data_IF_883476882497
#
_entry.id   IF_883476882497
#
_cell.length_a   1.000
_cell.length_b   1.000
_cell.length_c   1.000
_cell.angle_alpha   90.00
_cell.angle_beta   90.00
_cell.angle_gamma   90.00
#
_symmetry.space_group_name_H-M   'P 1'
#
loop_
_entity.id
_entity.type
_entity.pdbx_description
1 polymer ?
#
# COMPACT_ATOMS: atom_id res chain seq x y z
N UNK A 1 -0.67 12.10 -8.44
CA UNK A 1 -2.01 13.18 -7.86
C UNK A 1 -2.68 12.03 -6.36
N UNK A 2 -3.75 11.05 -6.91
CA UNK A 2 -4.64 10.22 -6.03
C UNK A 2 -3.43 10.13 -4.77
N UNK A 3 -2.53 9.63 -4.72
CA UNK A 3 -1.95 9.09 -3.09
C UNK A 3 -1.48 10.58 -2.54
N UNK A 4 -1.23 11.55 -3.15
CA UNK A 4 -0.93 12.75 -1.75
C UNK A 4 -1.73 13.30 -1.64
N UNK A 5 -3.53 12.93 -2.54
CA UNK A 5 -4.80 13.07 -1.51
C UNK A 5 -5.08 12.43 -1.20
N UNK A 6 -5.00 11.29 -0.91
CA UNK A 6 -4.78 10.45 0.28
C UNK A 6 -4.05 10.61 1.26
N UNK A 7 -2.75 10.81 1.39
CA UNK A 7 -2.02 11.21 2.28
C UNK A 7 -2.86 12.17 2.92
N UNK A 8 -3.61 13.51 2.22
CA UNK A 8 -3.88 15.00 2.93
C UNK A 8 -4.86 14.07 3.87
N UNK A 9 -5.86 13.80 2.98
CA UNK A 9 -6.88 13.53 3.81
C UNK A 9 -6.76 12.53 5.00
N UNK A 10 -6.36 11.80 5.05
CA UNK A 10 -6.20 11.04 6.02
C UNK A 10 -5.35 11.60 7.20
N UNK A 11 -3.80 12.51 6.79
CA UNK A 11 -3.58 13.03 7.67
C UNK A 11 -4.61 14.71 8.39
N UNK A 12 -5.84 14.61 7.44
CA UNK A 12 -6.63 15.93 8.40
C UNK A 12 -7.67 15.35 8.88
N UNK A 13 -8.52 14.59 8.51
CA UNK A 13 -9.67 13.74 9.13
C UNK A 13 -9.75 12.68 9.55
N UNK A 14 -8.64 11.71 9.49
CA UNK A 14 -8.21 10.50 9.94
C UNK A 14 -9.50 9.18 8.59
N UNK A 15 -10.23 10.03 7.65
CA UNK A 15 -10.92 9.52 6.75
C UNK A 15 -10.48 9.49 5.52
N UNK A 16 -10.96 8.86 4.67
CA UNK A 16 -10.53 8.55 3.00
C UNK A 16 -11.50 8.61 2.39
N UNK A 17 -11.94 9.58 1.51
CA UNK A 17 -13.18 9.13 0.98
C UNK A 17 -12.83 7.77 -0.31
N UNK A 18 -14.31 7.19 -0.34
CA UNK A 18 -14.40 5.75 -0.79
C UNK A 18 -13.78 6.15 -2.66
N UNK A 19 -14.12 7.45 -2.86
CA UNK A 19 -14.51 7.65 -4.50
C UNK A 19 -12.50 7.70 -4.81
N UNK A 20 -11.68 8.42 -3.85
CA UNK A 20 -10.28 8.53 -4.26
C UNK A 20 -9.76 7.01 -4.29
N UNK A 21 -9.84 6.19 -3.45
CA UNK A 21 -9.39 4.98 -3.14
C UNK A 21 -9.81 3.76 -4.33
N UNK A 22 -11.10 4.16 -4.62
CA UNK A 22 -12.01 3.52 -6.12
C UNK A 22 -10.97 4.07 -7.25
N UNK A 23 -10.96 5.30 -7.38
CA UNK A 23 -10.52 5.66 -8.68
C UNK A 23 -8.60 5.73 -9.26
N UNK A 24 -8.31 5.43 -8.25
CA UNK A 24 -6.99 5.23 -7.96
C UNK A 24 -6.19 3.48 -8.49
N UNK A 25 -7.55 2.63 -7.51
CA UNK A 25 -7.14 1.48 -7.58
C UNK A 25 -8.11 1.20 -9.35
N UNK A 26 -8.93 1.73 -10.00
CA UNK A 26 -9.40 1.35 -11.31
C UNK A 26 -7.95 1.79 -12.05
N UNK A 27 -7.23 3.28 -12.12
CA UNK A 27 -6.36 3.87 -12.61
C UNK A 27 -5.12 2.80 -12.92
N UNK A 28 -4.98 2.33 -11.66
CA UNK A 28 -3.83 0.99 -11.55
C UNK A 28 -4.08 -0.43 -12.44
N UNK A 29 -5.35 -0.62 -12.00
CA UNK A 29 -6.17 -1.68 -12.78
C UNK A 29 -5.97 -1.30 -14.51
N UNK A 30 -6.15 -0.77 -14.72
CA UNK A 30 -6.38 -0.29 -16.23
C UNK A 30 -4.78 -0.18 -16.39
N UNK A 31 -3.97 0.52 -16.00
CA UNK A 31 -2.33 0.46 -16.36
C UNK A 31 -2.19 -0.67 -16.79
N UNK A 32 -2.11 -2.04 -15.89
CA UNK A 32 -1.89 -2.96 -16.00
C UNK A 32 -2.41 -3.55 -17.11
N UNK A 33 -3.55 -3.46 -17.06
CA UNK A 33 -3.75 -4.23 -18.51
C UNK A 33 -3.25 -3.51 -19.78
N UNK A 34 -3.29 -2.38 -19.75
CA UNK A 34 -2.70 -2.10 -20.77
C UNK A 34 -1.19 -2.05 -21.35
N UNK A 35 -0.83 -2.03 -19.97
CA UNK A 35 0.49 -2.59 -19.87
C UNK A 35 1.33 -4.03 -20.61
N UNK A 36 0.55 -5.33 -19.46
CA UNK A 36 0.39 -6.41 -20.30
C UNK A 36 -0.12 -6.44 -21.85
N UNK A 37 -1.46 -5.50 -22.29
CA UNK A 37 -1.69 -5.90 -23.78
C UNK A 37 -0.53 -5.65 -24.90
N UNK A 38 0.02 -4.44 -24.56
CA UNK A 38 1.04 -3.62 -25.45
C UNK A 38 2.76 -3.96 -25.15
N UNK A 39 3.23 -4.72 -24.15
CA UNK A 39 4.69 -5.60 -23.73
C UNK A 39 4.28 -6.60 -23.21
N UNK A 40 3.26 -7.11 -22.94
CA UNK A 40 3.95 -8.80 -22.19
C UNK A 40 2.96 -10.01 -22.79
N UNK A 41 2.45 -9.80 -23.85
CA UNK A 41 0.86 -10.12 -23.97
C UNK A 41 1.19 -11.66 -24.84
N UNK A 42 2.83 -11.63 -25.21
CA UNK A 42 3.55 -13.14 -25.76
C UNK A 42 3.93 -13.60 -24.47
N UNK A 43 4.30 -12.96 -23.62
CA UNK A 43 5.18 -13.97 -22.13
C UNK A 43 4.18 -14.93 -21.54
N UNK A 44 4.84 -15.48 -20.91
CA UNK A 44 3.86 -16.76 -19.98
C UNK A 44 3.79 -15.86 -18.90
N UNK A 45 2.47 -16.32 -18.39
CA UNK A 45 1.56 -14.97 -17.74
C UNK A 45 2.28 -15.33 -16.04
N UNK A 46 2.61 -16.38 -16.14
CA UNK A 46 3.49 -16.57 -14.45
C UNK A 46 4.59 -15.73 -14.25
N UNK A 47 5.01 -15.18 -15.57
CA UNK A 47 6.39 -14.39 -15.72
C UNK A 47 6.35 -12.63 -15.67
N UNK A 48 4.75 -13.03 -16.28
CA UNK A 48 4.11 -11.08 -16.33
C UNK A 48 4.43 -10.56 -15.21
N UNK A 49 4.27 -9.06 -15.24
CA UNK A 49 3.93 -7.80 -14.31
C UNK A 49 2.50 -7.93 -13.82
N UNK A 50 1.58 -8.46 -14.68
CA UNK A 50 0.44 -8.43 -14.37
C UNK A 50 0.21 -9.40 -13.44
N UNK A 51 0.41 -10.87 -13.30
CA UNK A 51 0.52 -11.57 -12.46
C UNK A 51 0.68 -11.52 -11.18
N UNK A 52 1.86 -11.07 -11.14
CA UNK A 52 2.60 -10.64 -10.16
C UNK A 52 1.90 -9.54 -8.79
N UNK A 53 1.14 -8.64 -10.08
CA UNK A 53 0.54 -7.40 -9.28
C UNK A 53 -0.88 -8.00 -8.81
N UNK A 54 -1.45 -8.99 -9.44
CA UNK A 54 -2.70 -9.79 -8.88
C UNK A 54 -2.24 -10.45 -7.71
N UNK A 55 -1.26 -10.85 -7.43
CA UNK A 55 -1.41 -12.02 -6.68
C UNK A 55 -0.79 -11.13 -5.09
N UNK A 56 0.41 -9.79 -5.66
CA UNK A 56 0.67 -9.04 -5.06
C UNK A 56 -0.90 -7.98 -4.00
N UNK A 57 -2.05 -7.38 -5.02
CA UNK A 57 -3.12 -7.45 -4.98
C UNK A 57 -3.91 -8.10 -3.75
N UNK A 58 -3.98 -9.47 -3.93
CA UNK A 58 -4.46 -10.52 -3.22
C UNK A 58 -4.00 -10.46 -1.69
N UNK A 59 -3.13 -10.83 -1.79
CA UNK A 59 -1.76 -10.94 -0.10
C UNK A 59 -2.33 -9.33 0.00
N UNK A 60 -1.89 -8.29 -0.41
CA UNK A 60 -2.01 -7.08 0.53
C UNK A 60 -3.07 -6.79 1.07
N UNK A 61 -4.64 -7.24 0.15
CA UNK A 61 -5.99 -7.02 0.32
C UNK A 61 -6.07 -8.32 1.39
N UNK A 62 -5.88 -9.28 1.63
CA UNK A 62 -6.53 -9.94 2.25
C UNK A 62 -5.71 -10.02 3.68
N UNK A 63 -4.29 -9.45 3.83
CA UNK A 63 -3.69 -9.05 4.97
C UNK A 63 -4.12 -8.09 5.31
N UNK A 64 -4.67 -6.99 4.99
CA UNK A 64 -5.24 -5.66 5.75
C UNK A 64 -7.09 -6.40 5.84
N UNK A 65 -7.48 -6.63 5.42
CA UNK A 65 -8.54 -7.25 5.91
C UNK A 65 -8.81 -8.22 6.47
N UNK A 66 -7.70 -9.37 7.24
CA UNK A 66 -7.86 -9.74 8.16
C UNK A 66 -7.47 -9.21 9.21
N UNK A 67 -7.06 -7.99 9.06
CA UNK A 67 -6.10 -7.16 10.45
C UNK A 67 -7.58 -6.65 10.29
N UNK A 68 -8.23 -5.59 9.62
CA UNK A 68 -9.98 -5.37 9.83
C UNK A 68 -10.88 -6.30 10.35
N UNK A 69 -11.37 -7.31 10.09
CA UNK A 69 -11.94 -8.45 10.34
C UNK A 69 -12.24 -9.03 12.19
N UNK A 70 -10.74 -9.34 11.86
CA UNK A 70 -10.08 -9.78 13.48
C UNK A 70 -10.37 -8.61 14.73
N UNK A 71 -9.92 -7.47 13.94
CA UNK A 71 -9.78 -6.17 15.20
C UNK A 71 -11.50 -5.47 15.36
N UNK A 72 -12.55 -6.02 14.60
CA UNK A 72 -13.63 -5.64 14.66
C UNK A 72 -13.45 -3.61 14.18
N UNK A 73 -12.60 -3.51 13.11
CA UNK A 73 -12.26 -1.85 12.83
C UNK A 73 -11.71 -1.30 14.21
N UNK A 74 -11.36 -2.15 14.89
CA UNK A 74 -10.76 -1.14 15.85
C UNK A 74 -8.99 -0.85 16.19
N UNK A 75 -8.79 -1.32 15.11
CA UNK A 75 -6.87 -1.42 14.93
C UNK A 75 -6.60 -0.43 13.65
N UNK A 76 -7.62 -0.98 12.77
CA UNK A 76 -7.77 -0.15 11.13
C UNK A 76 -8.70 0.03 10.60
N UNK A 77 -9.11 0.90 9.50
CA UNK A 77 -10.14 1.30 8.71
C UNK A 77 -10.61 0.38 7.03
N UNK A 78 -11.81 0.13 6.84
CA UNK A 78 -11.77 0.22 5.56
C UNK A 78 -11.09 0.42 4.53
N UNK A 79 -10.70 1.84 4.78
CA UNK A 79 -9.87 2.68 4.18
C UNK A 79 -8.31 1.73 3.53
N UNK A 80 -7.92 1.64 4.89
CA UNK A 80 -6.59 0.67 4.95
C UNK A 80 -6.66 -0.69 4.03
N UNK A 81 -8.00 -0.85 3.71
CA UNK A 81 -8.25 -2.53 2.90
C UNK A 81 -7.80 -2.63 1.84
N UNK A 82 -8.25 -0.91 1.42
CA UNK A 82 -8.30 -0.85 -0.31
C UNK A 82 -6.76 -0.27 -0.44
N UNK A 83 -6.28 0.50 0.37
CA UNK A 83 -4.83 0.71 0.27
C UNK A 83 -4.01 -0.42 0.00
N UNK A 84 -4.20 -1.47 0.56
CA UNK A 84 -3.58 -2.80 0.73
C UNK A 84 -3.41 -3.36 -0.65
N UNK A 85 -4.65 -3.36 -1.46
CA UNK A 85 -4.72 -3.69 -2.71
C UNK A 85 -3.99 -2.65 -4.17
N UNK A 86 -4.14 -1.89 -2.88
CA UNK A 86 -3.48 -0.89 -4.03
C UNK A 86 -1.78 -1.38 -4.27
N UNK A 87 -1.37 -1.21 -2.75
CA UNK A 87 0.20 -1.32 -2.63
C UNK A 87 0.37 -2.91 -3.51
N UNK A 88 -0.49 -3.85 -3.44
CA UNK A 88 -0.02 -5.02 -3.60
C UNK A 88 -0.07 -4.79 -5.51
N UNK A 89 -0.91 -3.85 -6.04
CA UNK A 89 -1.50 -4.16 -7.48
C UNK A 89 0.29 -3.05 -7.97
N UNK A 90 0.25 -2.10 -7.36
CA UNK A 90 1.55 -1.11 -7.50
C UNK A 90 3.17 -1.57 -7.65
N UNK A 91 3.39 -2.74 -6.60
CA UNK A 91 4.94 -3.10 -6.86
C UNK A 91 4.89 -4.53 -6.59
N UNK A 92 3.69 -5.58 -6.65
CA UNK A 92 3.53 -6.75 -7.13
C UNK A 92 3.75 -7.32 -5.59
N UNK A 93 3.82 -9.04 -5.74
CA UNK A 93 3.86 -9.67 -4.10
C UNK A 93 5.19 -9.42 -4.00
N UNK A 94 6.85 -9.69 -4.34
CA UNK A 94 7.67 -9.90 -4.10
C UNK A 94 8.04 -8.72 -3.04
N UNK A 95 8.45 -6.84 -3.39
CA UNK A 95 8.67 -6.21 -2.67
C UNK A 95 7.39 -5.67 -1.41
N UNK A 96 6.24 -6.64 -1.55
CA UNK A 96 4.58 -6.01 -0.72
C UNK A 96 5.62 -6.44 0.95
N UNK A 97 5.84 -7.42 1.23
CA UNK A 97 6.77 -7.74 2.54
C UNK A 97 7.42 -6.62 3.30
N UNK A 98 8.56 -5.81 2.32
CA UNK A 98 10.08 -4.79 2.76
C UNK A 98 8.89 -3.78 3.16
N UNK A 99 7.53 -3.09 1.65
CA UNK A 99 7.14 -2.08 1.66
C UNK A 99 6.18 -2.38 2.92
N UNK A 100 5.34 -3.32 3.63
CA UNK A 100 4.89 -3.15 4.43
C UNK A 100 5.36 -3.31 6.30
N UNK A 101 6.64 -3.62 6.15
CA UNK A 101 7.47 -3.58 7.02
C UNK A 101 7.94 -2.41 7.30
N UNK A 102 8.62 -1.20 6.04
CA UNK A 102 8.61 0.00 6.31
C UNK A 102 7.29 0.82 6.80
N UNK A 103 6.38 0.95 6.41
CA UNK A 103 4.78 1.18 6.63
C UNK A 103 5.02 1.26 8.05
N UNK A 104 4.53 -0.15 8.39
CA UNK A 104 4.49 -0.48 10.01
C UNK A 104 5.65 -0.11 10.62
N UNK A 105 7.00 0.34 10.32
CA UNK A 105 8.16 0.32 11.25
C UNK A 105 7.62 2.56 11.51
N UNK A 106 7.70 2.75 10.39
CA UNK A 106 7.53 4.37 10.01
C UNK A 106 6.36 4.69 10.80
N UNK A 107 4.76 4.15 10.78
CA UNK A 107 3.98 3.92 12.10
C UNK A 107 4.25 3.73 13.46
N UNK A 108 4.96 2.83 13.99
CA UNK A 108 5.28 2.45 15.09
C UNK A 108 6.38 4.03 15.43
N UNK A 109 7.31 4.28 14.85
CA UNK A 109 8.24 5.23 15.31
C UNK A 109 7.14 6.54 15.68
N UNK A 110 6.46 6.99 14.53
CA UNK A 110 5.65 8.20 14.67
C UNK A 110 4.62 7.87 16.20
N UNK A 111 4.37 6.62 16.19
CA UNK A 111 3.21 6.26 17.40
C UNK A 111 3.91 6.73 18.80
N UNK A 112 5.38 5.78 18.83
CA UNK A 112 5.89 5.40 20.16
C UNK A 112 6.45 7.61 20.40
N UNK A 113 7.49 7.97 19.20
CA UNK A 113 7.25 9.92 19.02
C UNK A 113 5.95 10.27 19.92
N UNK A 114 4.86 10.33 19.61
CA UNK A 114 3.91 10.88 19.61
C UNK A 114 3.45 10.81 21.66
N UNK A 115 3.96 9.21 21.82
CA UNK A 115 3.87 8.74 23.22
C UNK A 115 4.71 9.46 24.33
N UNK A 116 6.19 10.03 23.74
CA UNK A 116 6.71 10.33 24.37
C UNK A 116 6.71 11.89 24.28
N UNK A 117 6.37 12.70 23.23
CA UNK A 117 6.78 14.00 23.20
C UNK A 117 5.32 15.07 23.70
N UNK A 118 4.08 14.06 23.35
CA UNK A 118 2.66 14.56 24.00
C UNK A 118 2.27 14.15 24.79
N UNK A 119 2.97 13.23 25.36
CA UNK A 119 2.03 12.66 26.50
C UNK A 119 0.62 11.72 26.34
N UNK A 120 0.08 11.32 25.11
CA UNK A 120 -0.60 10.93 24.83
C UNK A 120 -1.18 9.63 25.24
N UNK A 121 -2.14 8.82 25.18
CA UNK A 121 -2.72 7.83 25.58
C UNK A 121 -2.50 6.81 24.90
N UNK A 122 -2.36 5.81 24.60
CA UNK A 122 -2.18 4.62 23.76
C UNK A 122 -3.50 4.16 23.04
N UNK A 123 -4.14 4.83 23.41
CA UNK A 123 -5.65 4.99 22.70
C UNK A 123 -5.71 6.34 21.70
N UNK A 124 -4.76 6.82 21.18
CA UNK A 124 -4.71 8.29 20.57
C UNK A 124 -4.75 7.05 18.95
N UNK A 125 -5.83 7.74 18.14
CA UNK A 125 -5.82 6.73 16.77
C UNK A 125 -4.47 8.09 15.91
N UNK A 126 -3.82 6.93 15.70
CA UNK A 126 -2.58 7.57 14.65
C UNK A 126 -3.31 7.19 13.03
N UNK A 127 -3.40 8.30 11.79
CA UNK A 127 -3.46 8.15 10.56
C UNK A 127 -2.04 6.95 9.74
N UNK A 128 -2.43 5.36 9.58
CA UNK A 128 -2.11 4.78 8.89
C UNK A 128 -1.83 5.01 7.69
N UNK A 129 -2.81 5.33 6.50
CA UNK A 129 -2.29 5.55 4.77
C UNK A 129 -1.46 6.28 4.68
N UNK A 130 -0.64 7.96 5.19
CA UNK A 130 0.06 8.55 4.74
C UNK A 130 1.53 7.26 5.27
N UNK A 131 1.91 6.38 6.17
CA UNK A 131 3.33 5.97 6.00
C UNK A 131 3.00 4.47 5.22
N UNK A 132 2.11 4.00 4.57
CA UNK A 132 1.44 3.02 3.84
C UNK A 132 1.70 4.32 2.06
N UNK A 133 1.32 5.02 2.08
CA UNK A 133 1.68 5.74 0.87
C UNK A 133 3.17 6.50 0.47
N UNK A 134 3.75 6.85 1.86
CA UNK A 134 5.15 6.77 1.69
C UNK A 134 6.42 5.81 1.99
N UNK A 135 5.74 4.21 2.06
CA UNK A 135 6.82 2.99 1.55
C UNK A 135 6.19 2.70 0.30
N UNK A 136 4.84 2.92 -0.33
CA UNK A 136 4.52 3.11 -1.83
C UNK A 136 5.34 3.62 -3.11
N UNK A 137 5.43 4.96 -2.48
CA UNK A 137 6.29 5.63 -3.51
C UNK A 137 7.75 5.67 -3.06
N UNK A 138 8.22 5.18 -1.88
CA UNK A 138 9.66 5.16 -1.39
C UNK A 138 9.84 3.77 -2.09
N UNK A 139 9.21 2.54 -2.27
CA UNK A 139 9.46 1.17 -2.98
C UNK A 139 9.75 1.47 -4.28
N UNK A 140 8.66 1.90 -5.17
CA UNK A 140 8.77 2.38 -6.58
C UNK A 140 9.64 3.15 -6.97
N UNK A 141 10.18 4.02 -5.99
CA UNK A 141 11.45 4.79 -6.56
C UNK A 141 12.58 4.31 -6.29
N UNK A 142 12.69 3.76 -5.47
CA UNK A 142 14.24 2.41 -5.52
C UNK A 142 14.22 1.39 -6.37
N UNK A 143 12.93 1.03 -6.85
CA UNK A 143 12.80 -0.08 -7.94
C UNK A 143 13.36 0.90 -9.29
N UNK A 144 12.73 1.97 -9.71
CA UNK A 144 13.23 2.89 -10.50
C UNK A 144 14.91 3.27 -10.56
N UNK A 145 15.24 3.50 -9.40
CA UNK A 145 16.89 3.77 -9.12
C UNK A 145 17.49 2.71 -9.11
N UNK A 146 17.03 1.55 -8.70
CA UNK A 146 18.16 0.19 -8.87
C UNK A 146 17.33 -0.97 -9.49
N UNK A 147 17.04 -1.17 -10.51
CA UNK A 147 16.50 -2.18 -11.26
C UNK A 147 16.86 -3.53 -10.84
N UNK A 148 18.13 -3.45 -10.61
CA UNK A 148 18.53 -5.02 -9.86
C UNK A 148 18.65 -5.00 -8.57
N UNK A 149 17.83 -4.29 -7.66
CA UNK A 149 17.36 -4.68 -6.22
C UNK A 149 16.17 -5.58 -6.64
N UNK A 150 15.15 -5.42 -7.74
CA UNK A 150 14.06 -5.80 -7.77
C UNK A 150 14.19 -7.67 -7.21
N UNK A 151 15.69 -8.12 -7.67
CA UNK A 151 15.62 -9.69 -8.06
C UNK A 151 16.51 -9.66 -5.90
N UNK A 152 16.22 -8.69 -5.58
CA UNK A 152 17.18 -9.24 -3.89
C UNK A 152 16.33 -9.41 -3.58
N UNK A 153 14.43 -9.42 -3.58
CA UNK A 153 13.81 -10.07 -2.24
C UNK A 153 13.04 -10.79 -3.62
N UNK A 154 13.79 -12.16 -2.35
CA UNK A 154 13.24 -13.47 -2.54
C UNK A 154 12.10 -13.91 -2.83
#
# INVERSE_FOLDING_TARGET
MFLILIFVSDWQSMEIPLSYLIGVNIITAVYLLAHFFLFEGSTPFSETSLSQSIIGALIGWGFFFGLVYFSRETWMGWGDVWLGLLAGMSVGWRPLLPLLTLAFGLGAVYGVALLLVKGKNLKTAVPFAPFLVIAILGTLFLEALYPSLSWFVL
#
